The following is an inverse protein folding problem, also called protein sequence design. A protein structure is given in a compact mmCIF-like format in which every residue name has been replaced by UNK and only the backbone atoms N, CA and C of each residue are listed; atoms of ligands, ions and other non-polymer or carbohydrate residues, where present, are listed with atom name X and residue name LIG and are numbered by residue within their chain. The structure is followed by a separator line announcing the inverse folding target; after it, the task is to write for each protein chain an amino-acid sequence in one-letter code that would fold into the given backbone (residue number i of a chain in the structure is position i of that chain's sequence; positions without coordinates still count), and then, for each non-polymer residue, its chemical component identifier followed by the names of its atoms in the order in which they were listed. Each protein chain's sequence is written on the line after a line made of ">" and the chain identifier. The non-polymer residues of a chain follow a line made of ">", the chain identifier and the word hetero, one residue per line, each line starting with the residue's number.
data_IF_437019789016
#
_entry.id   IF_437019789016
#
_cell.length_a   1.000
_cell.length_b   1.000
_cell.length_c   1.000
_cell.angle_alpha   90.00
_cell.angle_beta   90.00
_cell.angle_gamma   90.00
#
_symmetry.space_group_name_H-M   'P 1'
#
loop_
_entity.id
_entity.type
_entity.pdbx_description
1 polymer ?
#
# COMPACT_ATOMS: atom_id res chain seq x y z
N UNK A 1 -33.07 24.92 -76.46
CA UNK A 1 -34.58 24.89 -77.11
C UNK A 1 -35.49 24.81 -75.81
N UNK A 2 -35.88 25.67 -75.83
CA UNK A 2 -37.22 25.93 -74.78
C UNK A 2 -37.09 25.34 -73.37
N UNK A 3 -37.19 26.54 -72.71
CA UNK A 3 -39.27 27.25 -71.67
C UNK A 3 -39.28 26.02 -71.28
N UNK A 4 -40.15 26.50 -70.29
CA UNK A 4 -40.65 26.76 -69.59
C UNK A 4 -40.93 27.20 -67.90
N UNK A 5 -41.24 28.09 -67.66
CA UNK A 5 -41.31 28.48 -66.18
C UNK A 5 -42.93 27.78 -65.74
N UNK A 6 -42.68 27.44 -64.49
CA UNK A 6 -44.02 28.02 -63.57
C UNK A 6 -43.72 27.85 -62.30
N UNK A 7 -44.16 29.16 -61.44
CA UNK A 7 -44.31 29.68 -60.01
C UNK A 7 -45.41 28.79 -59.32
N UNK A 8 -45.26 28.55 -57.91
CA UNK A 8 -46.11 29.05 -57.40
C UNK A 8 -45.76 28.84 -55.68
N UNK A 9 -46.04 29.78 -55.09
CA UNK A 9 -45.60 30.34 -53.16
C UNK A 9 -46.44 29.32 -52.63
N UNK A 10 -46.17 29.35 -51.58
CA UNK A 10 -47.17 29.62 -50.30
C UNK A 10 -46.43 29.06 -49.14
N UNK A 11 -46.11 30.08 -48.32
CA UNK A 11 -46.38 29.99 -46.81
C UNK A 11 -46.16 28.96 -45.95
N UNK A 12 -44.97 28.78 -44.95
CA UNK A 12 -45.54 29.45 -43.56
C UNK A 12 -45.58 27.84 -42.41
N UNK A 13 -44.69 28.00 -42.02
CA UNK A 13 -44.82 28.08 -40.58
C UNK A 13 -43.49 27.84 -39.80
N UNK A 14 -43.11 29.12 -39.48
CA UNK A 14 -42.18 29.23 -38.21
C UNK A 14 -42.01 28.53 -37.07
N UNK A 15 -41.79 27.12 -36.87
CA UNK A 15 -41.79 26.46 -35.76
C UNK A 15 -40.54 26.48 -35.11
N UNK A 16 -40.39 27.46 -33.98
CA UNK A 16 -39.44 27.39 -32.81
C UNK A 16 -39.14 26.46 -32.21
N UNK A 17 -38.65 25.41 -32.38
CA UNK A 17 -38.25 24.15 -31.89
C UNK A 17 -36.57 24.83 -30.60
N UNK A 18 -37.34 24.70 -29.70
CA UNK A 18 -36.49 24.97 -28.50
C UNK A 18 -36.38 23.58 -28.38
N UNK A 19 -34.66 23.66 -28.61
CA UNK A 19 -34.01 22.52 -28.07
C UNK A 19 -33.63 22.83 -26.60
N UNK A 20 -33.96 21.80 -25.55
CA UNK A 20 -33.55 21.69 -24.41
C UNK A 20 -31.72 21.51 -24.31
N UNK A 21 -30.94 22.59 -23.77
CA UNK A 21 -29.33 21.93 -24.09
C UNK A 21 -29.61 21.37 -22.49
N UNK A 22 -29.19 19.62 -23.36
CA UNK A 22 -28.51 18.83 -21.93
C UNK A 22 -27.23 19.18 -21.60
N UNK A 23 -27.30 19.98 -20.32
CA UNK A 23 -25.98 19.51 -19.82
C UNK A 23 -25.69 18.84 -19.22
N UNK A 24 -24.74 18.36 -19.93
CA UNK A 24 -23.62 16.77 -19.60
C UNK A 24 -22.89 17.33 -18.52
N UNK A 25 -23.58 17.34 -17.46
CA UNK A 25 -22.93 16.73 -15.95
C UNK A 25 -21.66 15.72 -16.00
N UNK A 26 -20.76 16.46 -16.39
CA UNK A 26 -19.48 15.73 -16.37
C UNK A 26 -19.31 15.82 -14.51
N UNK A 27 -20.04 14.38 -13.93
CA UNK A 27 -19.47 14.18 -13.40
C UNK A 27 -18.03 13.35 -12.96
N UNK A 28 -17.45 14.50 -12.61
CA UNK A 28 -16.06 13.81 -12.46
C UNK A 28 -16.17 12.92 -10.93
N UNK A 29 -15.61 12.02 -11.62
CA UNK A 29 -15.52 10.91 -10.43
C UNK A 29 -14.14 11.36 -10.25
N UNK A 30 -13.98 11.96 -9.34
CA UNK A 30 -12.95 12.04 -8.06
C UNK A 30 -13.46 11.14 -7.43
N UNK A 31 -13.34 9.87 -7.53
CA UNK A 31 -13.04 8.81 -6.25
C UNK A 31 -11.08 9.03 -6.67
N UNK A 32 -10.39 9.94 -5.61
CA UNK A 32 -9.60 9.86 -5.12
C UNK A 32 -9.35 7.52 -4.73
N UNK A 33 -8.56 7.16 -4.89
CA UNK A 33 -8.71 5.85 -4.20
C UNK A 33 -8.63 6.27 -2.43
N UNK A 34 -10.13 5.66 -2.13
CA UNK A 34 -9.40 5.30 -0.75
C UNK A 34 -8.66 4.01 -0.24
N UNK A 35 -7.32 4.61 -0.04
CA UNK A 35 -6.42 3.31 0.24
C UNK A 35 -7.30 2.78 1.07
N UNK A 36 -7.71 1.22 0.71
CA UNK A 36 -8.41 -0.04 1.66
C UNK A 36 -7.08 -0.40 2.60
N UNK A 37 -6.88 0.26 3.39
CA UNK A 37 -6.14 0.16 4.61
C UNK A 37 -6.32 -1.65 4.89
N UNK A 38 -5.76 -2.23 4.25
CA UNK A 38 -5.89 -3.83 4.47
C UNK A 38 -5.55 -4.65 3.35
N UNK A 39 -5.29 -4.39 2.22
CA UNK A 39 -5.09 -5.33 1.33
C UNK A 39 -3.99 -6.18 1.66
N UNK A 40 -4.63 -7.56 1.88
CA UNK A 40 -3.86 -8.87 2.05
C UNK A 40 -3.09 -9.27 0.51
N UNK A 41 -1.76 -9.21 0.74
CA UNK A 41 -0.78 -9.29 -0.30
C UNK A 41 -1.11 -10.99 -0.06
N UNK A 42 -0.93 -11.67 -1.62
CA UNK A 42 -0.59 -13.19 -1.41
C UNK A 42 0.49 -13.43 -2.47
N UNK A 43 1.57 -14.38 -1.71
CA UNK A 43 2.64 -14.64 -2.64
C UNK A 43 2.64 -16.35 -2.13
N UNK A 44 2.73 -17.31 -2.95
CA UNK A 44 2.45 -19.02 -2.80
C UNK A 44 1.13 -18.96 -1.70
N UNK A 45 1.63 -19.81 -0.76
CA UNK A 45 0.97 -19.71 0.30
C UNK A 45 0.62 -19.46 1.44
N UNK A 46 1.82 -17.71 1.05
CA UNK A 46 2.12 -16.61 2.43
C UNK A 46 0.95 -15.79 2.16
N UNK A 47 0.24 -15.51 3.28
CA UNK A 47 -0.86 -14.11 3.73
C UNK A 47 0.00 -13.29 4.22
N UNK A 48 0.38 -11.93 3.38
CA UNK A 48 0.89 -10.56 4.44
C UNK A 48 -0.30 -9.75 4.59
N UNK A 49 -0.14 -9.07 5.93
CA UNK A 49 -1.98 -8.71 6.21
C UNK A 49 -0.97 -7.61 7.31
N UNK A 50 -1.58 -5.87 7.29
CA UNK A 50 -1.78 -5.41 8.26
C UNK A 50 -0.07 -4.67 8.16
N UNK A 51 0.26 -4.47 6.88
CA UNK A 51 1.52 -4.07 6.31
C UNK A 51 1.55 -2.24 6.84
N UNK A 52 2.45 -1.94 7.64
CA UNK A 52 2.73 -0.31 7.28
C UNK A 52 4.58 -0.18 7.98
N UNK A 53 4.39 1.46 7.46
CA UNK A 53 5.09 1.77 8.04
C UNK A 53 5.58 2.80 9.26
N UNK A 54 6.35 3.26 10.09
CA UNK A 54 6.32 4.67 10.97
C UNK A 54 6.43 5.74 10.21
N UNK A 55 5.83 6.88 10.17
CA UNK A 55 6.25 8.43 10.08
C UNK A 55 7.94 8.45 10.49
N UNK A 56 8.72 9.20 10.30
CA UNK A 56 10.12 9.65 10.56
C UNK A 56 10.27 11.17 10.64
N UNK A 57 11.00 11.60 11.87
CA UNK A 57 10.88 12.90 11.50
C UNK A 57 12.15 13.25 10.39
N UNK A 58 11.69 15.02 10.15
CA UNK A 58 12.58 15.51 8.89
C UNK A 58 14.32 14.86 9.60
N UNK A 59 15.18 14.74 8.65
CA UNK A 59 16.08 14.15 8.71
C UNK A 59 17.05 12.80 9.12
N UNK A 60 16.45 12.11 9.71
CA UNK A 60 16.09 10.50 10.60
C UNK A 60 16.60 9.82 9.35
N UNK A 61 17.78 9.05 9.90
CA UNK A 61 18.81 8.45 8.68
C UNK A 61 18.12 6.88 8.58
N UNK A 62 16.92 6.63 10.04
CA UNK A 62 16.62 5.19 9.87
C UNK A 62 14.90 5.41 9.91
N UNK A 63 14.28 4.18 9.55
CA UNK A 63 12.99 4.05 9.43
C UNK A 63 12.52 2.48 9.75
N UNK A 64 11.34 1.91 10.19
CA UNK A 64 10.69 0.51 9.83
C UNK A 64 9.64 0.63 9.83
N UNK A 65 9.01 -0.66 9.31
CA UNK A 65 8.05 -1.48 8.83
C UNK A 65 7.97 -3.15 9.81
N UNK A 66 5.94 -3.11 9.83
CA UNK A 66 5.56 -3.87 10.43
C UNK A 66 5.01 -4.16 9.51
N UNK A 67 4.33 -5.68 9.69
CA UNK A 67 3.47 -6.62 9.23
C UNK A 67 3.14 -8.08 9.62
N UNK A 68 2.25 -8.49 9.49
CA UNK A 68 2.06 -10.35 9.70
C UNK A 68 2.09 -11.15 8.87
N UNK A 69 2.59 -12.15 8.78
CA UNK A 69 2.94 -13.06 7.87
C UNK A 69 2.50 -14.27 8.27
N UNK A 70 0.95 -15.17 7.53
CA UNK A 70 0.44 -16.25 7.67
C UNK A 70 0.94 -16.90 6.75
N UNK A 71 1.95 -18.39 7.29
CA UNK A 71 1.95 -19.25 6.59
C UNK A 71 0.82 -20.42 6.52
N UNK A 72 0.04 -20.69 4.66
CA UNK A 72 -0.93 -21.74 5.01
C UNK A 72 -0.64 -22.47 4.54
N UNK A 73 0.62 -22.68 4.04
CA UNK A 73 1.48 -23.96 3.61
C UNK A 73 1.53 -25.19 4.44
N UNK A 74 2.10 -26.32 3.95
CA UNK A 74 2.29 -27.55 4.87
C UNK A 74 3.91 -27.27 4.91
N UNK A 75 4.49 -26.88 4.41
CA UNK A 75 5.70 -26.47 4.68
C UNK A 75 6.49 -25.34 5.59
N UNK A 76 7.28 -25.43 6.54
CA UNK A 76 8.45 -24.07 6.69
C UNK A 76 8.95 -23.26 5.07
N UNK A 77 8.63 -21.99 5.26
CA UNK A 77 9.77 -20.83 4.79
C UNK A 77 9.95 -19.88 5.24
N UNK A 78 10.68 -19.07 4.66
CA UNK A 78 11.49 -18.15 5.60
C UNK A 78 11.18 -16.84 4.68
N UNK A 79 11.59 -15.52 5.23
CA UNK A 79 11.64 -13.96 4.48
C UNK A 79 12.50 -13.99 5.31
N UNK A 80 13.76 -14.16 3.63
CA UNK A 80 14.95 -13.85 3.32
C UNK A 80 15.72 -12.81 3.25
N UNK A 81 14.82 -11.73 2.53
CA UNK A 81 15.44 -10.43 2.58
C UNK A 81 14.04 -9.40 2.14
N UNK A 82 14.25 -8.31 2.27
CA UNK A 82 13.58 -7.06 1.89
C UNK A 82 14.06 -6.10 1.59
N UNK A 83 14.00 -5.43 0.27
CA UNK A 83 14.10 -4.13 -0.53
C UNK A 83 13.25 -2.84 -0.83
N UNK A 84 14.00 -1.84 -0.25
CA UNK A 84 13.37 -0.67 -0.19
C UNK A 84 14.01 0.68 -1.69
N UNK A 85 13.02 0.97 -2.57
CA UNK A 85 14.15 1.85 -3.13
C UNK A 85 14.32 3.67 -2.55
N UNK A 86 13.38 3.46 -1.73
CA UNK A 86 13.57 4.92 -0.61
C UNK A 86 14.67 4.78 0.25
N UNK A 87 15.04 3.43 0.74
CA UNK A 87 16.61 3.50 1.66
C UNK A 87 17.67 2.66 0.87
N UNK A 88 18.83 3.18 1.51
CA UNK A 88 20.05 2.91 0.92
C UNK A 88 20.39 1.61 1.33
N UNK A 89 19.63 0.92 2.25
CA UNK A 89 19.67 -0.65 2.58
C UNK A 89 18.52 -0.69 3.53
N UNK A 90 18.26 -1.89 3.70
CA UNK A 90 16.94 -2.86 4.53
C UNK A 90 17.50 -3.68 4.87
N UNK A 91 17.01 -4.34 5.62
CA UNK A 91 17.53 -5.18 6.68
C UNK A 91 16.72 -5.64 7.54
N UNK A 92 16.77 -7.08 7.97
CA UNK A 92 15.20 -7.80 9.16
C UNK A 92 16.26 -7.62 10.53
N UNK A 93 15.54 -7.00 11.43
CA UNK A 93 15.88 -7.16 12.84
C UNK A 93 15.26 -7.46 13.55
N UNK A 94 15.30 -8.00 14.80
CA UNK A 94 14.68 -8.51 16.00
C UNK A 94 15.12 -7.97 17.02
N UNK A 95 14.30 -7.91 18.16
CA UNK A 95 14.19 -6.93 19.42
C UNK A 95 14.40 -7.75 20.40
N UNK A 96 15.45 -7.96 21.47
CA UNK A 96 14.97 -9.19 23.10
C UNK A 96 15.56 -8.42 24.02
N UNK A 97 15.25 -8.76 25.02
CA UNK A 97 15.87 -8.60 26.72
C UNK A 97 17.34 -9.66 26.33
N UNK A 98 18.31 -9.04 26.60
CA UNK A 98 19.49 -9.32 26.98
C UNK A 98 19.62 -8.42 28.61
N UNK A 99 19.66 -9.37 30.21
CA UNK A 99 19.45 -8.64 31.07
C UNK A 99 18.24 -7.91 31.02
N UNK A 100 18.48 -6.81 31.75
CA UNK A 100 17.63 -5.20 31.51
C UNK A 100 17.56 -4.44 30.87
N UNK A 101 18.33 -4.84 29.43
CA UNK A 101 18.63 -4.60 28.18
C UNK A 101 17.95 -4.75 26.98
N UNK A 102 16.77 -3.34 26.42
CA UNK A 102 16.67 -4.17 24.82
C UNK A 102 17.53 -4.08 24.00
N UNK A 103 18.56 -5.22 23.71
CA UNK A 103 18.99 -5.21 22.08
C UNK A 103 18.43 -5.98 21.01
N UNK A 104 18.68 -4.89 20.00
CA UNK A 104 18.49 -5.00 18.45
C UNK A 104 19.58 -5.52 17.42
N UNK A 105 19.40 -6.91 16.71
CA UNK A 105 20.28 -7.39 16.12
C UNK A 105 19.52 -8.11 14.43
N UNK A 106 20.20 -7.99 13.97
CA UNK A 106 20.28 -8.20 12.41
C UNK A 106 19.72 -9.82 12.68
N UNK A 107 18.48 -10.45 11.64
CA UNK A 107 18.38 -11.71 11.23
C UNK A 107 19.23 -12.09 9.55
N UNK A 108 20.45 -12.16 9.86
CA UNK A 108 21.32 -12.90 9.27
C UNK A 108 20.88 -13.94 7.99
N UNK A 109 19.84 -14.93 9.13
CA UNK A 109 19.88 -16.02 8.23
C UNK A 109 18.12 -16.04 7.93
N UNK A 110 17.38 -14.67 7.65
CA UNK A 110 16.40 -14.05 7.64
C UNK A 110 15.39 -14.21 8.63
N UNK A 111 13.75 -14.26 8.44
CA UNK A 111 12.45 -14.72 9.52
C UNK A 111 12.07 -15.91 9.03
N UNK A 112 12.31 -16.90 9.86
CA UNK A 112 11.48 -18.09 9.77
C UNK A 112 10.20 -18.14 9.82
N UNK A 113 9.38 -18.43 8.66
CA UNK A 113 7.82 -18.71 8.62
C UNK A 113 7.25 -20.34 8.64
N UNK A 114 6.96 -21.20 10.14
CA UNK A 114 6.62 -21.85 9.92
C UNK A 114 5.55 -22.50 9.58
N UNK A 115 5.24 -23.42 8.98
CA UNK A 115 3.75 -24.19 8.43
C UNK A 115 3.08 -23.96 9.29
N UNK A 116 1.80 -23.22 8.95
CA UNK A 116 0.41 -23.20 9.77
C UNK A 116 0.46 -22.45 10.78
N UNK A 117 1.85 -21.51 10.84
CA UNK A 117 1.63 -20.43 11.47
C UNK A 117 1.96 -18.94 11.17
N UNK A 118 1.22 -17.64 11.90
CA UNK A 118 1.99 -16.56 11.82
C UNK A 118 2.47 -15.85 12.56
N UNK A 119 3.79 -15.03 11.73
CA UNK A 119 4.37 -14.26 12.43
C UNK A 119 4.44 -12.88 12.30
N UNK A 120 4.45 -12.46 13.32
CA UNK A 120 4.41 -10.97 13.75
C UNK A 120 5.68 -10.11 13.40
N UNK A 121 6.01 -9.55 12.46
CA UNK A 121 6.93 -8.09 12.74
C UNK A 121 6.35 -7.29 13.47
N UNK A 122 6.38 -6.83 14.50
CA UNK A 122 6.03 -5.43 15.62
C UNK A 122 6.75 -4.85 16.23
N UNK A 123 6.39 -3.54 16.80
CA UNK A 123 7.37 -2.90 17.38
C UNK A 123 7.58 -3.30 18.71
N UNK A 124 9.00 -3.46 18.83
CA UNK A 124 9.73 -4.07 20.06
C UNK A 124 9.79 -5.35 19.87
N UNK A 125 9.89 -5.70 18.52
CA UNK A 125 10.34 -7.45 18.13
C UNK A 125 11.01 -7.64 16.64
N UNK A 126 10.31 -8.56 15.77
CA UNK A 126 10.69 -8.59 14.71
C UNK A 126 10.31 -6.95 13.71
N UNK A 127 11.00 -6.82 12.94
CA UNK A 127 11.00 -5.49 11.52
C UNK A 127 11.59 -5.93 11.02
N UNK A 128 11.58 -4.87 9.64
CA UNK A 128 12.41 -4.49 8.80
C UNK A 128 13.11 -3.27 8.46
N UNK A 129 13.77 -3.59 8.74
CA UNK A 129 14.71 -1.56 9.57
C UNK A 129 15.06 -0.96 8.16
N UNK A 130 14.73 0.37 7.88
CA UNK A 130 15.35 1.20 6.22
C UNK A 130 16.51 1.86 7.50
N UNK A 131 17.36 1.80 6.01
CA UNK A 131 18.79 3.03 6.88
C UNK A 131 19.49 3.38 5.39
N UNK A 132 19.55 4.87 5.89
CA UNK A 132 19.82 5.75 5.34
C UNK A 132 18.82 5.89 3.98
N UNK A 133 17.73 6.65 4.67
CA UNK A 133 16.58 6.88 3.77
C UNK A 133 16.65 8.01 3.34
N UNK A 134 16.62 8.22 1.97
CA UNK A 134 16.44 8.98 0.92
C UNK A 134 15.58 10.37 1.08
N UNK A 135 14.27 10.11 1.97
CA UNK A 135 13.50 11.43 2.37
C UNK A 135 13.35 10.55 3.75
N UNK A 136 12.66 11.36 4.22
CA UNK A 136 11.69 11.35 5.40
C UNK A 136 9.95 10.19 5.19
N UNK A 137 9.78 9.53 5.87
CA UNK A 137 8.38 9.12 5.58
C UNK A 137 7.79 9.67 6.18
N UNK A 138 6.61 10.28 5.62
CA UNK A 138 5.48 11.28 5.85
C UNK A 138 4.34 10.76 6.16
N UNK A 139 3.49 10.48 7.35
CA UNK A 139 2.42 10.20 7.81
C UNK A 139 1.15 10.66 6.26
N UNK A 140 0.36 9.53 6.47
CA UNK A 140 -0.56 9.81 5.10
C UNK A 140 -0.09 8.96 3.64
N UNK A 141 1.63 8.94 3.52
CA UNK A 141 2.11 8.92 2.43
C UNK A 141 1.98 7.09 2.33
N UNK A 142 2.59 6.57 0.89
CA UNK A 142 2.37 5.19 1.24
C UNK A 142 3.97 4.88 -0.21
N UNK A 143 4.56 3.81 0.93
CA UNK A 143 6.16 3.26 0.22
C UNK A 143 5.99 2.29 -0.34
N UNK A 144 6.82 1.49 -0.90
CA UNK A 144 6.65 0.02 -1.36
C UNK A 144 7.70 -0.36 -0.88
N UNK A 145 7.32 -2.23 -0.83
CA UNK A 145 8.71 -2.74 0.10
C UNK A 145 8.77 -4.13 -1.07
N UNK A 146 9.84 -4.91 -1.21
CA UNK A 146 9.73 -5.90 -2.08
C UNK A 146 10.22 -6.55 -0.99
N UNK A 147 9.33 -8.02 -0.47
CA UNK A 147 10.01 -8.80 0.24
C UNK A 147 10.37 -10.46 -0.49
N UNK A 148 11.32 -11.03 0.22
CA UNK A 148 11.69 -12.04 -0.35
C UNK A 148 11.63 -12.83 0.00
N UNK A 149 11.17 -14.01 -0.53
CA UNK A 149 10.72 -15.40 1.08
C UNK A 149 11.69 -16.46 -0.15
N UNK A 150 12.17 -17.55 0.93
CA UNK A 150 13.31 -18.62 0.52
C UNK A 150 12.24 -19.44 -0.99
N UNK A 151 11.02 -19.91 -0.31
CA UNK A 151 10.16 -21.12 -1.46
C UNK A 151 9.35 -20.38 -2.33
N UNK A 152 8.11 -19.13 -1.37
CA UNK A 152 7.32 -18.70 -2.30
C UNK A 152 7.45 -17.73 -2.93
N UNK A 153 9.17 -16.93 -3.12
CA UNK A 153 9.51 -15.94 -3.79
C UNK A 153 9.33 -14.62 -3.52
N UNK A 154 8.75 -13.46 -4.10
CA UNK A 154 8.88 -12.58 -3.96
C UNK A 154 7.44 -11.55 -4.24
N UNK A 155 7.20 -10.76 -3.38
CA UNK A 155 6.14 -9.93 -3.34
C UNK A 155 6.44 -8.30 -2.94
N UNK A 156 5.74 -7.19 -4.12
CA UNK A 156 5.71 -6.37 -3.41
C UNK A 156 4.23 -5.71 -2.67
N UNK A 157 4.67 -5.18 -1.31
CA UNK A 157 3.70 -4.84 -0.65
C UNK A 157 4.01 -3.01 -0.50
N UNK A 158 2.26 -2.51 -0.20
CA UNK A 158 2.20 -1.19 -0.05
C UNK A 158 1.77 -1.23 1.52
N UNK A 159 3.09 -0.08 1.83
CA UNK A 159 3.01 0.25 3.22
C UNK A 159 2.55 1.36 3.37
N UNK A 160 1.04 1.81 4.07
CA UNK A 160 0.86 3.23 4.26
C UNK A 160 1.83 3.63 5.50
N UNK A 161 2.35 4.91 5.70
CA UNK A 161 3.21 5.48 6.52
C UNK A 161 2.36 6.28 8.01
N UNK A 162 1.96 4.74 9.09
CA UNK A 162 1.63 5.58 9.83
C UNK A 162 1.84 6.37 11.03
N UNK A 163 1.45 7.39 11.79
CA UNK A 163 1.88 7.95 12.93
C UNK A 163 3.08 7.78 13.40
N UNK A 164 4.13 8.36 13.73
CA UNK A 164 5.28 7.58 14.98
C UNK A 164 5.09 6.83 15.96
N UNK A 165 3.68 6.89 16.61
CA UNK A 165 3.33 6.09 17.89
C UNK A 165 2.63 4.99 17.45
N UNK A 166 2.25 4.66 16.24
CA UNK A 166 1.72 3.36 15.74
C UNK A 166 2.25 2.31 16.10
N UNK A 167 1.29 0.99 17.10
CA UNK A 167 1.82 0.23 17.08
C UNK A 167 1.26 -1.26 16.35
N UNK A 168 -0.01 -0.60 15.85
CA UNK A 168 -0.48 -1.79 14.55
C UNK A 168 -1.14 -1.41 13.63
N UNK A 169 -1.69 -1.30 12.96
CA UNK A 169 -2.35 -0.81 11.82
C UNK A 169 -3.61 -0.38 12.52
N UNK A 170 -4.30 0.66 12.77
CA UNK A 170 -5.22 1.08 13.12
C UNK A 170 -6.82 0.71 12.67
N UNK A 171 -7.43 -0.26 13.65
CA UNK A 171 -8.41 -0.43 13.27
C UNK A 171 -9.14 -1.42 14.26
N UNK A 172 -8.37 -1.74 15.01
CA UNK A 172 -8.95 -2.17 16.12
C UNK A 172 -8.37 -1.29 17.70
N UNK A 173 -9.96 -0.67 17.91
CA UNK A 173 -10.15 0.34 18.98
C UNK A 173 -9.26 0.00 20.54
N UNK A 174 -8.72 0.56 21.14
CA UNK A 174 -8.83 0.77 22.72
C UNK A 174 -9.74 1.05 22.77
N UNK A 175 -11.18 0.45 22.96
CA UNK A 175 -12.32 0.62 24.03
C UNK A 175 -11.62 0.26 25.32
N UNK A 176 -11.18 1.38 25.94
CA UNK A 176 -11.19 1.63 27.63
C UNK A 176 -11.29 2.97 27.80
#
# INVERSE_FOLDING_TARGET
>A
MKTVLTRLAIAGALSLALAPAAFAETTSDQTAPMHRMNDAVTVGDLVITGAFARATLPGAPVGGAFLSIENRGDSDDRLVSAKADFAGMTQLHNMRMEGEVMKMYQMENGIPLPAHETVQLAPGGLHVMFMKLKAPLIEGDTVKVELTFEKAGSATVDLPVESFAAKTMDGMGDDK
#
